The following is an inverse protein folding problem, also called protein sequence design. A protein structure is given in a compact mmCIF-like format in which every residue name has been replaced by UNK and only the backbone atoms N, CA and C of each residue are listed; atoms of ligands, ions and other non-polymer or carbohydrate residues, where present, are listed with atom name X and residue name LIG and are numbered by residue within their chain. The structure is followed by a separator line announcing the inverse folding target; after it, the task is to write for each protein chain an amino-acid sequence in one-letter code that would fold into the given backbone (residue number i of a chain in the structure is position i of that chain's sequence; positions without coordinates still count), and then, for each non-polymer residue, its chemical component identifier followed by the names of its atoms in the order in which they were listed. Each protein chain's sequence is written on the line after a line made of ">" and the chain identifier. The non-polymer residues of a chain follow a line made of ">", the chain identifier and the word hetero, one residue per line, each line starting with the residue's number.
data_IF_845970579103
#
_entry.id   IF_845970579103
#
_cell.length_a   1.000
_cell.length_b   1.000
_cell.length_c   1.000
_cell.angle_alpha   90.00
_cell.angle_beta   90.00
_cell.angle_gamma   90.00
#
_symmetry.space_group_name_H-M   'P 1'
#
loop_
_entity.id
_entity.type
_entity.pdbx_description
1 polymer ?
#
# COMPACT_ATOMS: atom_id res chain seq x y z
N UNK A 1 3.60 36.44 -41.82
CA UNK A 1 4.36 36.20 -40.30
C UNK A 1 3.01 35.92 -40.20
N UNK A 2 2.60 34.03 -40.31
CA UNK A 2 1.00 34.07 -40.14
C UNK A 2 1.32 33.14 -38.46
N UNK A 3 0.97 33.94 -37.43
CA UNK A 3 1.07 33.82 -36.20
C UNK A 3 0.28 32.59 -35.66
N UNK A 4 0.45 31.21 -35.20
CA UNK A 4 0.31 30.44 -34.98
C UNK A 4 -0.28 30.62 -33.30
N UNK A 5 -1.79 30.22 -33.22
CA UNK A 5 -2.17 30.65 -32.28
C UNK A 5 -2.17 29.57 -30.90
N UNK A 6 -1.14 29.59 -29.73
CA UNK A 6 -0.51 29.39 -29.25
C UNK A 6 -1.63 28.96 -27.82
N UNK A 7 -2.33 29.54 -27.75
CA UNK A 7 -3.24 30.25 -27.19
C UNK A 7 -4.35 29.48 -25.96
N UNK A 8 -4.81 27.85 -26.76
CA UNK A 8 -5.32 26.49 -26.67
C UNK A 8 -5.06 25.66 -25.49
N UNK A 9 -3.84 25.61 -25.18
CA UNK A 9 -3.64 25.22 -23.72
C UNK A 9 -3.74 25.95 -22.42
N UNK A 10 -3.92 27.22 -22.70
CA UNK A 10 -3.47 28.26 -21.91
C UNK A 10 -4.86 28.03 -21.29
N UNK A 11 -6.28 28.18 -22.43
CA UNK A 11 -7.23 28.44 -22.14
C UNK A 11 -8.08 26.77 -21.49
N UNK A 12 -7.33 26.11 -22.05
CA UNK A 12 -7.77 24.24 -21.61
C UNK A 12 -7.22 23.81 -20.16
N UNK A 13 -5.67 24.84 -19.43
CA UNK A 13 -5.36 24.42 -18.27
C UNK A 13 -6.34 25.54 -17.41
N UNK A 14 -6.72 27.38 -17.83
CA UNK A 14 -6.93 28.40 -16.63
C UNK A 14 -8.22 28.52 -16.96
N UNK A 15 -8.96 28.76 -18.18
CA UNK A 15 -10.06 29.08 -18.26
C UNK A 15 -10.93 27.83 -18.28
N UNK A 16 -12.42 28.30 -18.19
CA UNK A 16 -14.16 27.84 -18.57
C UNK A 16 -14.06 27.11 -19.60
N UNK A 17 -14.69 26.12 -19.54
CA UNK A 17 -15.22 25.58 -21.22
C UNK A 17 -15.87 26.47 -22.11
N UNK A 18 -16.92 26.77 -21.54
CA UNK A 18 -17.52 27.86 -22.35
C UNK A 18 -16.67 28.80 -23.24
N UNK A 19 -15.54 29.44 -22.84
CA UNK A 19 -14.54 30.36 -22.99
C UNK A 19 -13.67 29.27 -24.15
N UNK A 20 -13.29 28.38 -23.82
CA UNK A 20 -12.68 27.39 -24.46
C UNK A 20 -13.36 27.40 -25.79
N UNK A 21 -14.53 26.83 -26.08
CA UNK A 21 -15.56 26.27 -26.87
C UNK A 21 -15.73 27.74 -27.82
N UNK A 22 -15.99 28.80 -27.21
CA UNK A 22 -16.25 30.06 -28.26
C UNK A 22 -14.74 30.41 -29.07
N UNK A 23 -13.52 30.12 -28.52
CA UNK A 23 -12.06 30.66 -29.34
C UNK A 23 -12.12 29.01 -30.23
N UNK A 24 -12.29 27.61 -30.24
CA UNK A 24 -12.26 26.94 -30.94
C UNK A 24 -13.28 27.03 -32.12
N UNK A 25 -14.42 27.63 -32.46
CA UNK A 25 -14.75 27.83 -32.97
C UNK A 25 -14.69 28.72 -34.01
N UNK A 26 -13.78 29.98 -33.56
CA UNK A 26 -12.96 31.35 -34.45
C UNK A 26 -11.86 30.42 -34.85
N UNK A 27 -10.80 29.89 -34.41
CA UNK A 27 -9.91 29.84 -34.59
C UNK A 27 -9.72 28.30 -35.22
N UNK A 28 -9.42 28.39 -36.32
CA UNK A 28 -9.29 26.79 -36.91
C UNK A 28 -7.88 26.05 -36.74
N UNK A 29 -7.04 26.45 -36.04
CA UNK A 29 -5.49 26.07 -35.49
C UNK A 29 -6.14 25.41 -33.81
N UNK A 30 -6.63 25.85 -33.15
CA UNK A 30 -7.63 25.66 -32.07
C UNK A 30 -8.64 24.29 -31.79
N UNK A 31 -9.22 24.56 -33.20
CA UNK A 31 -9.78 23.57 -33.62
C UNK A 31 -9.87 21.83 -33.93
N UNK A 32 -8.55 22.14 -34.43
CA UNK A 32 -7.74 20.62 -35.03
C UNK A 32 -6.91 19.95 -33.70
N UNK A 33 -6.34 21.11 -33.24
CA UNK A 33 -5.75 20.59 -31.31
C UNK A 33 -7.15 20.19 -30.52
N UNK A 34 -8.17 20.69 -30.28
CA UNK A 34 -9.23 20.46 -30.00
C UNK A 34 -9.55 18.86 -30.18
N UNK A 35 -9.76 18.55 -31.33
CA UNK A 35 -10.43 17.38 -31.99
C UNK A 35 -9.20 15.90 -31.51
N UNK A 36 -8.34 16.65 -31.75
CA UNK A 36 -6.86 16.27 -31.28
C UNK A 36 -7.16 15.13 -29.90
N UNK A 37 -7.19 15.88 -29.36
CA UNK A 37 -7.73 16.28 -27.80
C UNK A 37 -8.79 15.28 -26.92
N UNK A 38 -10.11 15.64 -27.82
CA UNK A 38 -11.20 14.84 -27.56
C UNK A 38 -11.17 13.29 -27.79
N UNK A 39 -10.61 13.11 -29.10
CA UNK A 39 -10.09 11.37 -29.28
C UNK A 39 -8.83 10.70 -28.52
N UNK A 40 -8.03 11.78 -27.67
CA UNK A 40 -7.40 11.12 -26.82
C UNK A 40 -7.81 11.13 -25.67
N UNK A 41 -8.76 11.74 -25.31
CA UNK A 41 -9.98 11.70 -24.03
C UNK A 41 -10.31 10.55 -23.97
N UNK A 42 -11.11 10.48 -25.06
CA UNK A 42 -11.95 9.20 -25.59
C UNK A 42 -11.10 7.68 -25.16
N UNK A 43 -9.98 7.43 -26.12
CA UNK A 43 -9.29 6.70 -25.48
C UNK A 43 -8.55 6.32 -24.68
N UNK A 44 -8.28 7.46 -23.36
CA UNK A 44 -7.96 7.22 -21.86
C UNK A 44 -9.48 6.70 -20.84
N UNK A 45 -10.03 7.17 -21.98
CA UNK A 45 -11.78 6.69 -21.00
C UNK A 45 -11.96 5.30 -21.72
N UNK A 46 -11.84 4.33 -22.87
CA UNK A 46 -11.33 3.19 -22.64
C UNK A 46 -10.58 2.94 -22.30
N UNK A 47 -9.67 3.07 -21.95
CA UNK A 47 -8.41 1.94 -21.08
C UNK A 47 -8.25 2.05 -19.40
N UNK A 48 -8.98 3.46 -19.00
CA UNK A 48 -9.36 3.34 -17.94
C UNK A 48 -10.34 2.81 -16.72
N UNK A 49 -10.93 1.39 -17.32
CA UNK A 49 -11.69 0.46 -16.57
C UNK A 49 -10.65 -0.78 -16.16
N UNK A 50 -9.66 -0.79 -17.23
CA UNK A 50 -8.53 -2.08 -17.22
C UNK A 50 -7.24 -1.65 -16.21
N UNK A 51 -7.17 -0.02 -16.05
CA UNK A 51 -6.27 0.81 -15.12
C UNK A 51 -6.84 0.56 -13.53
N UNK A 52 -7.97 0.10 -13.29
CA UNK A 52 -8.76 0.70 -12.50
C UNK A 52 -8.79 -1.00 -11.84
N UNK A 53 -8.94 -2.10 -13.04
CA UNK A 53 -9.20 -3.65 -12.56
C UNK A 53 -7.45 -3.70 -11.60
N UNK A 54 -6.34 -3.04 -12.32
CA UNK A 54 -5.14 -3.72 -12.00
C UNK A 54 -4.77 -2.82 -10.45
N UNK A 55 -5.10 -1.94 -10.51
CA UNK A 55 -5.15 -0.95 -9.06
C UNK A 55 -5.98 -1.59 -8.08
N UNK A 56 -7.07 -1.96 -7.99
CA UNK A 56 -8.00 -2.68 -7.22
C UNK A 56 -7.11 -4.30 -7.05
N UNK A 57 -7.00 -5.06 -7.84
CA UNK A 57 -6.10 -6.27 -7.83
C UNK A 57 -4.59 -5.69 -6.44
N UNK A 58 -3.94 -5.16 -6.74
CA UNK A 58 -2.62 -4.25 -5.99
C UNK A 58 -3.10 -4.07 -4.94
N UNK A 59 -4.18 -3.64 -4.75
CA UNK A 59 -4.60 -3.35 -3.29
C UNK A 59 -5.15 -4.89 -2.50
N UNK A 60 -5.78 -5.32 -2.59
CA UNK A 60 -6.34 -6.08 -2.13
C UNK A 60 -5.21 -7.13 -2.17
N UNK A 61 -3.74 -7.56 -3.20
CA UNK A 61 -2.76 -8.46 -2.39
C UNK A 61 -2.18 -7.17 -1.66
N UNK A 62 -2.23 -6.01 -1.37
CA UNK A 62 -1.49 -5.25 0.03
C UNK A 62 -2.12 -5.66 0.90
N UNK A 63 -3.60 -5.64 1.06
CA UNK A 63 -4.64 -5.75 2.40
C UNK A 63 -4.11 -7.46 2.66
N UNK A 64 -4.13 -8.26 1.73
CA UNK A 64 -3.83 -9.59 1.79
C UNK A 64 -2.37 -10.19 2.54
N UNK A 65 -1.35 -9.50 2.01
CA UNK A 65 -0.10 -9.27 2.95
C UNK A 65 0.00 -8.33 4.39
N UNK A 66 -0.75 -7.51 4.45
CA UNK A 66 -1.11 -6.58 5.96
C UNK A 66 -1.59 -7.68 6.89
N UNK A 67 -3.09 -8.36 6.24
CA UNK A 67 -3.31 -9.27 7.45
C UNK A 67 -2.43 -10.64 7.55
N UNK A 68 -1.72 -11.12 6.61
CA UNK A 68 -1.06 -12.18 7.20
C UNK A 68 0.17 -11.79 7.72
N UNK A 69 0.66 -10.48 7.47
CA UNK A 69 1.68 -10.15 8.87
C UNK A 69 1.70 -9.98 10.28
N UNK A 70 -0.06 -9.43 10.37
CA UNK A 70 -0.75 -9.45 11.41
C UNK A 70 -1.17 -10.70 12.03
N UNK A 71 -1.31 -11.71 11.52
CA UNK A 71 -1.76 -13.44 11.97
C UNK A 71 -0.52 -13.82 12.42
N UNK A 72 0.45 -13.43 11.32
CA UNK A 72 1.66 -14.13 12.00
C UNK A 72 2.62 -13.75 12.81
N UNK A 73 2.57 -12.45 13.13
CA UNK A 73 3.02 -11.77 14.52
C UNK A 73 2.33 -12.18 15.80
N UNK A 74 1.02 -11.93 15.65
CA UNK A 74 0.14 -12.35 16.73
C UNK A 74 0.17 -14.35 17.23
N UNK A 75 0.37 -15.31 16.38
CA UNK A 75 0.73 -16.22 16.73
C UNK A 75 2.06 -16.49 17.24
N UNK A 76 3.42 -15.78 16.77
CA UNK A 76 4.36 -15.70 16.86
C UNK A 76 4.61 -15.23 18.31
N UNK A 77 4.15 -14.02 18.95
CA UNK A 77 3.92 -13.98 20.19
C UNK A 77 3.10 -15.05 21.16
N UNK A 78 2.23 -15.01 20.50
CA UNK A 78 1.34 -16.51 21.54
C UNK A 78 2.25 -17.33 21.80
N UNK A 79 3.05 -17.73 21.01
CA UNK A 79 3.50 -19.41 21.17
C UNK A 79 4.53 -19.30 21.96
N UNK A 80 5.55 -17.42 21.81
CA UNK A 80 6.47 -16.87 22.78
C UNK A 80 6.25 -16.72 24.03
N UNK A 81 5.06 -16.38 24.19
CA UNK A 81 4.58 -15.95 25.71
C UNK A 81 3.84 -17.10 26.50
N UNK A 82 3.06 -18.14 25.70
CA UNK A 82 2.55 -19.47 26.50
C UNK A 82 3.30 -20.72 26.88
N UNK A 83 4.56 -20.28 26.12
CA UNK A 83 5.62 -21.49 26.26
C UNK A 83 6.96 -20.86 26.34
N UNK A 84 6.61 -20.78 28.05
CA UNK A 84 8.18 -20.06 28.86
C UNK A 84 9.31 -20.81 28.81
N UNK A 85 9.32 -22.13 28.06
CA UNK A 85 10.94 -22.64 27.72
C UNK A 85 11.28 -22.24 26.18
N UNK A 86 10.46 -21.93 25.33
CA UNK A 86 10.97 -21.24 23.98
C UNK A 86 11.32 -20.08 24.51
N UNK A 87 10.84 -19.28 25.48
CA UNK A 87 11.05 -18.34 25.50
C UNK A 87 12.33 -17.83 26.43
N UNK A 88 12.47 -18.66 27.30
CA UNK A 88 13.40 -19.03 28.17
C UNK A 88 15.20 -19.24 27.23
N UNK A 89 14.38 -20.43 26.55
CA UNK A 89 16.01 -20.77 25.49
C UNK A 89 16.30 -19.66 24.19
N UNK A 90 15.23 -18.69 24.06
CA UNK A 90 15.57 -17.49 23.24
C UNK A 90 16.35 -16.40 24.33
N UNK A 91 15.97 -16.28 25.46
CA UNK A 91 16.43 -15.18 26.30
C UNK A 91 17.70 -15.72 26.73
N UNK A 92 18.01 -16.64 27.46
CA UNK A 92 18.82 -17.10 28.38
C UNK A 92 19.94 -17.85 27.19
N UNK A 93 19.15 -18.67 26.15
CA UNK A 93 19.86 -19.71 25.80
C UNK A 93 19.81 -21.49 26.11
N UNK A 94 19.60 -21.15 26.93
CA UNK A 94 19.02 -22.68 27.94
C UNK A 94 17.73 -22.90 28.81
N UNK A 95 16.83 -23.77 28.55
CA UNK A 95 15.36 -23.56 29.70
C UNK A 95 16.08 -23.61 30.94
N UNK A 96 15.55 -23.05 31.65
CA UNK A 96 15.66 -22.10 33.50
C UNK A 96 15.30 -23.30 33.74
N UNK A 97 16.09 -24.13 35.02
CA UNK A 97 15.87 -25.15 36.01
C UNK A 97 15.19 -24.31 37.37
N UNK A 98 14.52 -25.47 38.22
CA UNK A 98 14.07 -24.93 39.04
C UNK A 98 14.75 -24.22 40.12
N UNK A 99 16.10 -24.81 40.37
CA UNK A 99 17.12 -24.13 41.10
C UNK A 99 17.58 -23.02 40.34
N UNK A 100 17.43 -22.68 39.46
CA UNK A 100 17.67 -20.80 38.80
C UNK A 100 16.94 -20.22 39.23
N UNK A 101 15.68 -20.92 39.93
CA UNK A 101 14.24 -19.99 39.85
C UNK A 101 13.88 -19.51 41.96
N UNK A 102 15.58 -20.09 42.18
CA UNK A 102 16.03 -19.71 43.50
C UNK A 102 15.36 -20.56 44.49
N UNK A 103 14.09 -21.91 44.01
CA UNK A 103 13.66 -23.04 45.03
C UNK A 103 14.91 -24.09 45.76
N UNK A 104 15.23 -24.33 46.70
CA UNK A 104 15.94 -25.02 47.04
C UNK A 104 15.66 -26.28 46.75
N UNK A 105 16.45 -27.06 45.92
CA UNK A 105 16.69 -28.55 45.28
C UNK A 105 17.64 -28.93 45.99
N UNK A 106 17.70 -30.65 46.13
CA UNK A 106 18.18 -31.38 46.52
C UNK A 106 19.51 -31.53 45.17
N UNK A 107 20.36 -32.46 45.75
CA UNK A 107 21.37 -33.15 45.02
C UNK A 107 21.47 -33.73 43.74
N UNK A 108 20.37 -34.28 43.33
CA UNK A 108 19.47 -34.94 42.62
C UNK A 108 18.34 -34.09 42.14
N UNK A 109 18.38 -32.90 42.00
CA UNK A 109 17.59 -31.62 41.26
C UNK A 109 16.28 -31.79 41.16
N UNK A 110 15.47 -32.34 42.90
CA UNK A 110 14.54 -32.12 43.41
C UNK A 110 13.70 -31.29 44.38
N UNK A 111 13.33 -30.45 44.39
CA UNK A 111 12.33 -29.57 45.27
C UNK A 111 12.44 -30.00 46.43
N UNK A 112 12.85 -29.61 47.19
CA UNK A 112 13.19 -29.66 48.72
C UNK A 112 11.81 -29.40 49.81
N UNK A 113 10.77 -30.01 49.96
CA UNK A 113 10.13 -29.71 50.76
C UNK A 113 10.03 -29.86 52.19
N UNK A 114 10.44 -29.18 52.89
CA UNK A 114 10.56 -29.43 54.53
C UNK A 114 8.83 -29.53 54.95
#
# INVERSE_FOLDING_TARGET
>A
MNEKCNKYESLFIFSDEASLLSHVKDCEECRKEHEIMSKVSELIQEVKPELLKVKREHAKLKIACAAFAILLSGTLLGILNFNPDISDTLRYGQTLTIEDYGFPVDSYGLIMVD
#
